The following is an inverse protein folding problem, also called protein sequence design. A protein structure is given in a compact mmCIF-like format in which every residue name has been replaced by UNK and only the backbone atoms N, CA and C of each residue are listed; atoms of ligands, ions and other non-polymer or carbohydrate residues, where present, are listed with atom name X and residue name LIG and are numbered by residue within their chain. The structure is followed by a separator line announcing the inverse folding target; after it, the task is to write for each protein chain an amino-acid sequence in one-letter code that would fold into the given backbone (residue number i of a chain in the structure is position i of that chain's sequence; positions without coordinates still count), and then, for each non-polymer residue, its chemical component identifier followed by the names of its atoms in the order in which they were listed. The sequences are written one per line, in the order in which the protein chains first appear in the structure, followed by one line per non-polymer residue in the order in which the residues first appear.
data_IF_441597437194
#
_entry.id   IF_441597437194
#
_cell.length_a   1.000
_cell.length_b   1.000
_cell.length_c   1.000
_cell.angle_alpha   90.00
_cell.angle_beta   90.00
_cell.angle_gamma   90.00
#
_symmetry.space_group_name_H-M   'P 1'
#
loop_
_entity.id
_entity.type
_entity.pdbx_description
1 polymer ?
#
# COMPACT_ATOMS: atom_id res chain seq x y z
N UNK A 1 28.10 0.03 7.08
CA UNK A 1 26.51 0.09 7.80
C UNK A 1 25.93 -0.55 6.83
N UNK A 2 25.24 -2.32 7.78
CA UNK A 2 24.49 -2.42 6.93
C UNK A 2 23.07 -2.01 6.58
N UNK A 3 22.23 -1.46 6.45
CA UNK A 3 21.08 -1.12 6.10
C UNK A 3 20.04 -2.00 5.57
N UNK A 4 20.34 -3.18 5.93
CA UNK A 4 19.24 -4.11 6.38
C UNK A 4 18.62 -4.10 7.62
N UNK A 5 16.95 -4.15 7.32
CA UNK A 5 15.98 -4.38 8.63
C UNK A 5 15.44 -5.56 8.64
N UNK A 6 14.95 -6.35 9.33
CA UNK A 6 14.25 -7.39 9.73
C UNK A 6 12.28 -6.39 9.25
N UNK A 7 11.77 -6.86 8.41
CA UNK A 7 10.54 -7.09 7.87
C UNK A 7 9.45 -8.08 8.22
N UNK A 8 9.12 -7.91 9.30
CA UNK A 8 7.96 -9.07 9.72
C UNK A 8 8.01 -10.68 9.89
N UNK A 9 7.39 -11.10 10.66
CA UNK A 9 7.56 -12.27 11.59
C UNK A 9 7.93 -13.38 10.63
N UNK A 10 8.73 -13.53 9.41
CA UNK A 10 9.28 -14.65 8.63
C UNK A 10 10.95 -13.79 8.17
N UNK A 11 11.06 -13.28 8.87
CA UNK A 11 12.65 -13.07 8.78
C UNK A 11 12.99 -12.65 6.92
N UNK A 12 12.18 -11.68 6.66
CA UNK A 12 12.18 -11.28 5.11
C UNK A 12 13.33 -9.61 5.21
N UNK A 13 14.39 -9.76 5.00
CA UNK A 13 15.00 -8.88 4.33
C UNK A 13 14.61 -7.60 3.66
N UNK A 14 14.60 -6.52 3.78
CA UNK A 14 14.56 -5.28 3.31
C UNK A 14 15.92 -4.39 2.55
N UNK A 15 16.38 -3.89 2.45
CA UNK A 15 17.30 -3.07 1.77
C UNK A 15 16.54 -1.51 1.43
N UNK A 16 17.12 -1.09 2.17
CA UNK A 16 16.53 0.36 2.00
C UNK A 16 17.63 1.31 1.32
N UNK A 17 17.38 2.46 0.12
CA UNK A 17 15.95 2.70 0.12
C UNK A 17 15.29 1.59 -0.68
N UNK A 18 13.81 1.40 -0.84
CA UNK A 18 13.20 1.00 -1.54
C UNK A 18 12.63 1.93 -2.72
N UNK A 19 12.45 1.50 -3.79
CA UNK A 19 11.87 2.09 -5.26
C UNK A 19 10.61 1.22 -5.77
N UNK A 20 9.60 2.10 -6.50
CA UNK A 20 8.84 1.26 -7.15
C UNK A 20 8.20 2.44 -8.41
N UNK A 21 6.95 2.56 -8.95
CA UNK A 21 6.76 3.29 -9.74
C UNK A 21 5.14 2.75 -10.82
N UNK A 22 4.60 3.59 -11.77
CA UNK A 22 3.82 2.75 -12.68
C UNK A 22 4.53 1.76 -13.73
N UNK A 23 3.51 1.14 -14.38
CA UNK A 23 4.11 0.19 -15.41
C UNK A 23 4.89 0.40 -16.70
N UNK A 24 4.03 1.87 -16.92
CA UNK A 24 4.81 3.15 -18.25
C UNK A 24 6.39 3.45 -17.73
N UNK A 25 6.67 3.75 -16.33
CA UNK A 25 7.88 4.18 -16.17
C UNK A 25 7.84 5.98 -15.91
N UNK A 26 6.35 6.56 -16.18
CA UNK A 26 6.48 7.57 -15.84
C UNK A 26 6.20 8.53 -14.49
N UNK A 27 5.72 7.51 -13.83
CA UNK A 27 5.87 8.20 -12.58
C UNK A 27 6.94 6.75 -11.25
N UNK A 28 7.54 7.51 -10.79
CA UNK A 28 8.67 6.94 -9.75
C UNK A 28 8.69 7.50 -8.75
N UNK A 29 8.58 6.08 -7.63
CA UNK A 29 8.46 6.89 -6.16
C UNK A 29 9.80 6.14 -5.03
N UNK A 30 10.04 6.58 -4.53
CA UNK A 30 11.15 5.77 -3.51
C UNK A 30 10.69 6.49 -2.20
N UNK A 31 11.35 5.33 -0.91
CA UNK A 31 11.38 5.44 0.40
C UNK A 31 12.54 4.84 1.28
N UNK A 32 13.04 5.71 2.29
CA UNK A 32 14.06 5.76 2.88
C UNK A 32 14.18 5.24 4.49
N UNK A 33 12.43 4.64 4.47
CA UNK A 33 12.36 4.29 6.40
C UNK A 33 11.35 3.14 6.05
N UNK A 34 11.80 1.94 6.94
CA UNK A 34 11.17 0.72 6.80
C UNK A 34 9.60 1.14 7.27
N UNK A 35 8.80 0.12 6.49
CA UNK A 35 6.98 0.26 6.74
C UNK A 35 6.95 0.55 7.86
N UNK A 36 5.75 1.11 8.40
CA UNK A 36 4.72 1.14 9.97
C UNK A 36 4.25 -0.22 9.78
N UNK A 37 3.74 -0.21 8.67
CA UNK A 37 2.46 -1.61 8.70
C UNK A 37 2.65 -1.82 7.24
N UNK A 38 2.21 -2.79 6.97
CA UNK A 38 1.81 -4.15 5.72
C UNK A 38 0.31 -4.84 6.01
N UNK A 39 -0.59 -4.98 5.04
CA UNK A 39 -2.16 -5.27 5.28
C UNK A 39 -2.34 -5.56 3.58
N UNK A 40 -3.58 -6.07 4.14
CA UNK A 40 -4.19 -6.69 2.77
C UNK A 40 -5.79 -5.93 3.56
N UNK A 41 -6.07 -4.79 2.56
CA UNK A 41 -7.15 -4.18 2.77
C UNK A 41 -8.54 -4.82 2.16
N UNK A 42 -9.53 -5.11 2.23
CA UNK A 42 -10.88 -5.58 1.67
C UNK A 42 -12.00 -4.79 1.52
N UNK A 43 -11.68 -3.57 1.86
CA UNK A 43 -12.64 -2.42 1.86
C UNK A 43 -13.18 -2.25 0.11
N UNK A 44 -14.01 -2.23 -0.15
CA UNK A 44 -14.99 -1.90 -1.09
C UNK A 44 -14.20 -0.83 -2.29
N UNK A 45 -13.64 0.13 -1.55
CA UNK A 45 -12.73 1.16 -2.60
C UNK A 45 -11.31 0.26 -3.00
N UNK A 46 -11.05 -0.58 -2.09
CA UNK A 46 -9.46 -1.61 -2.60
C UNK A 46 -10.03 -2.18 -3.40
N UNK A 47 -10.64 -2.80 -3.65
CA UNK A 47 -11.66 -3.72 -4.62
C UNK A 47 -11.66 -3.59 -5.91
N UNK A 48 -12.35 -2.07 -5.60
CA UNK A 48 -12.64 -1.31 -6.62
C UNK A 48 -11.45 -0.74 -7.68
N UNK A 49 -10.05 -0.03 -6.68
CA UNK A 49 -9.03 0.51 -7.38
C UNK A 49 -8.15 -0.66 -7.87
N UNK A 50 -7.61 -2.00 -7.52
CA UNK A 50 -7.21 -2.73 -8.07
C UNK A 50 -8.29 -3.84 -8.89
N UNK A 51 -9.20 -3.80 -8.98
CA UNK A 51 -9.85 -4.80 -9.58
C UNK A 51 -9.63 -6.32 -8.97
N UNK A 52 -9.16 -6.13 -7.88
CA UNK A 52 -9.28 -7.92 -7.10
C UNK A 52 -9.89 -7.67 -5.81
N UNK A 53 -9.32 -9.07 -5.13
CA UNK A 53 -10.38 -9.50 -4.06
C UNK A 53 -10.17 -7.88 -3.00
N UNK A 54 -8.58 -7.64 -2.88
CA UNK A 54 -8.23 -7.05 -1.85
C UNK A 54 -7.06 -5.93 -2.50
N UNK A 55 -6.54 -5.55 -1.69
CA UNK A 55 -5.37 -4.33 -2.19
C UNK A 55 -4.64 -4.79 -1.20
N UNK A 56 -3.15 -5.10 -1.57
CA UNK A 56 -1.83 -5.33 -0.61
C UNK A 56 -1.68 -3.98 -0.55
N UNK A 57 -0.80 -3.54 0.90
CA UNK A 57 -0.80 -2.15 1.04
C UNK A 57 0.46 -1.99 2.21
N UNK A 58 1.51 -1.61 1.46
CA UNK A 58 2.89 -0.45 2.76
C UNK A 58 2.71 0.84 3.19
N UNK A 59 2.67 0.93 4.31
CA UNK A 59 2.57 2.21 4.82
C UNK A 59 4.00 2.76 5.21
N UNK A 60 3.90 3.61 4.88
CA UNK A 60 5.66 4.42 4.93
C UNK A 60 5.12 5.59 5.33
N UNK A 61 6.31 6.26 6.29
CA UNK A 61 6.24 7.70 6.62
C UNK A 61 6.07 8.56 5.00
N UNK A 62 5.34 9.64 5.57
CA UNK A 62 4.96 10.81 4.48
C UNK A 62 6.93 11.52 4.43
N UNK A 63 7.13 11.74 5.65
CA UNK A 63 8.87 12.55 5.80
C UNK A 63 10.32 11.34 4.85
N UNK A 64 9.72 10.57 4.51
CA UNK A 64 10.70 9.45 3.79
C UNK A 64 10.46 9.05 2.26
N UNK A 65 9.18 9.25 2.21
CA UNK A 65 8.01 9.05 0.91
C UNK A 65 8.92 10.51 -0.15
N UNK A 66 9.01 10.24 -1.11
CA UNK A 66 9.69 11.13 -2.12
C UNK A 66 8.92 10.53 -3.78
N UNK A 67 8.54 11.53 -4.68
CA UNK A 67 8.17 10.63 -6.13
C UNK A 67 8.57 11.99 -7.40
N UNK A 68 8.84 11.22 -8.42
CA UNK A 68 9.44 11.97 -9.60
C UNK A 68 7.41 11.44 -10.51
N UNK A 69 7.66 12.36 -11.59
CA UNK A 69 6.29 12.72 -12.41
C UNK A 69 5.25 12.88 -11.73
N UNK A 70 4.07 13.79 -13.13
CA UNK A 70 3.35 14.16 -12.77
C UNK A 70 2.23 12.64 -12.14
N UNK A 71 1.31 12.70 -11.29
CA UNK A 71 -0.09 12.12 -11.16
C UNK A 71 -1.11 13.03 -11.11
N UNK A 72 -2.34 12.28 -11.66
CA UNK A 72 -3.62 12.24 -11.14
C UNK A 72 -4.35 11.89 -10.49
N UNK A 73 -4.93 12.71 -9.46
CA UNK A 73 -5.63 12.36 -8.28
C UNK A 73 -7.00 11.96 -8.19
N UNK A 74 -7.55 11.18 -7.22
CA UNK A 74 -9.23 10.72 -7.25
C UNK A 74 -9.00 11.07 -5.48
N UNK A 75 -10.27 12.07 -5.10
CA UNK A 75 -10.80 12.09 -3.78
C UNK A 75 -11.67 12.20 -3.19
N UNK A 76 -11.72 11.15 -1.94
CA UNK A 76 -13.39 10.99 -1.77
C UNK A 76 -13.26 10.84 -0.32
N UNK A 77 -14.72 11.04 0.54
CA UNK A 77 -14.48 10.06 2.11
C UNK A 77 -14.69 9.25 2.03
N UNK A 78 -13.97 8.03 3.00
CA UNK A 78 -14.29 6.56 3.74
C UNK A 78 -15.69 6.92 4.12
N UNK A 79 -15.90 5.60 5.03
CA UNK A 79 -17.19 5.27 5.37
C UNK A 79 -16.90 6.17 6.87
N UNK A 80 -15.81 6.07 7.32
CA UNK A 80 -15.21 7.21 9.13
C UNK A 80 -15.70 8.16 8.33
N UNK A 81 -15.75 9.41 7.82
CA UNK A 81 -16.02 10.26 7.06
C UNK A 81 -14.82 10.67 6.71
N UNK A 82 -13.77 9.96 6.82
CA UNK A 82 -11.78 10.64 6.75
C UNK A 82 -11.55 10.99 5.46
N UNK A 83 -11.01 11.81 4.98
CA UNK A 83 -10.62 12.51 3.90
C UNK A 83 -9.52 11.41 2.95
N UNK A 84 -9.72 10.79 2.16
CA UNK A 84 -8.99 9.80 1.27
C UNK A 84 -8.49 10.28 0.05
N UNK A 85 -7.03 10.02 -0.15
CA UNK A 85 -6.30 10.49 -1.91
C UNK A 85 -5.92 9.02 -2.58
N UNK A 86 -6.38 8.99 -3.69
CA UNK A 86 -5.31 7.82 -4.19
C UNK A 86 -5.15 8.55 -5.84
N UNK A 87 -3.90 8.77 -5.99
CA UNK A 87 -2.74 8.74 -6.79
C UNK A 87 -2.58 7.69 -7.93
N UNK A 88 -2.58 8.23 -9.29
CA UNK A 88 -2.66 7.42 -10.41
C UNK A 88 -1.93 7.92 -10.94
N UNK A 89 -1.02 7.05 -12.18
CA UNK A 89 -0.31 7.57 -13.30
C UNK A 89 -1.17 7.93 -14.19
N UNK A 90 -1.33 9.30 -15.14
CA UNK A 90 -2.31 9.59 -16.25
C UNK A 90 -2.28 9.15 -17.26
N UNK A 91 -1.06 8.28 -17.76
CA UNK A 91 -0.84 7.93 -18.94
C UNK A 91 -1.58 6.97 -19.26
N UNK A 92 -0.57 5.44 -17.66
CA UNK A 92 -1.23 4.15 -18.26
C UNK A 92 -2.02 3.39 -16.77
N UNK A 93 -2.51 4.39 -16.33
CA UNK A 93 -3.50 4.94 -15.14
C UNK A 93 -3.17 3.57 -13.96
N UNK A 94 -1.53 3.38 -13.62
CA UNK A 94 -1.63 2.19 -12.72
C UNK A 94 -1.78 3.15 -11.00
N UNK A 95 -2.96 2.78 -10.28
CA UNK A 95 -2.24 3.46 -9.07
C UNK A 95 -1.32 2.91 -8.23
N UNK A 96 -0.09 3.93 -8.06
CA UNK A 96 0.31 3.59 -7.08
C UNK A 96 0.89 4.12 -5.79
N UNK A 97 0.33 5.08 -5.20
CA UNK A 97 0.32 5.25 -3.80
C UNK A 97 -0.83 6.27 -3.72
N UNK A 98 -1.33 6.15 -2.55
CA UNK A 98 -1.94 7.32 -1.65
C UNK A 98 -1.50 7.66 -0.35
N UNK A 99 -2.58 8.76 -0.14
CA UNK A 99 -2.13 9.28 1.12
C UNK A 99 -3.82 8.85 2.51
N UNK A 100 -3.43 8.76 3.41
CA UNK A 100 -4.43 8.50 4.78
C UNK A 100 -4.60 9.80 4.94
N UNK A 101 -5.62 9.73 5.71
CA UNK A 101 -6.38 10.81 6.65
C UNK A 101 -5.35 12.21 6.88
N UNK A 102 -4.27 11.96 7.85
CA UNK A 102 -3.36 13.11 8.34
C UNK A 102 -2.79 13.20 7.26
N UNK A 103 -2.36 12.80 6.43
CA UNK A 103 -1.06 13.22 5.27
C UNK A 103 -0.13 12.81 5.88
N UNK A 104 0.50 12.72 7.24
CA UNK A 104 1.73 11.86 7.67
C UNK A 104 2.52 10.52 7.20
N UNK A 105 1.73 9.84 6.59
CA UNK A 105 1.99 8.84 5.81
C UNK A 105 1.57 8.36 4.24
N UNK A 106 2.07 7.88 3.77
CA UNK A 106 1.55 7.46 2.20
C UNK A 106 1.03 5.49 2.07
N UNK A 107 0.50 5.48 1.47
CA UNK A 107 -0.29 4.06 1.23
C UNK A 107 0.29 4.04 0.03
N UNK A 108 1.08 2.54 -0.03
CA UNK A 108 1.69 2.23 -1.20
C UNK A 108 0.76 1.06 -1.96
N UNK A 109 0.92 0.77 -3.27
CA UNK A 109 0.10 0.13 -3.66
C UNK A 109 1.48 -1.58 -3.97
N UNK A 110 1.52 -2.58 -2.99
CA UNK A 110 2.40 -3.52 -2.81
C UNK A 110 2.81 -3.97 -4.41
N UNK A 111 2.07 -4.58 -5.31
CA UNK A 111 2.13 -4.69 -6.18
C UNK A 111 3.15 -3.58 -6.94
N UNK A 112 3.25 -2.10 -7.00
CA UNK A 112 4.09 -1.23 -7.39
C UNK A 112 5.78 -1.09 -7.46
N UNK A 113 6.20 -2.03 -6.09
CA UNK A 113 7.41 -1.86 -5.83
C UNK A 113 7.95 -2.41 -6.82
N UNK A 114 9.45 -1.95 -6.83
CA UNK A 114 10.07 -2.74 -8.16
C UNK A 114 10.98 -4.21 -7.30
N UNK A 115 10.96 -4.27 -6.23
CA UNK A 115 11.34 -5.74 -5.48
C UNK A 115 9.75 -5.81 -4.60
N UNK A 116 8.84 -6.84 -4.71
CA UNK A 116 8.33 -7.21 -3.50
C UNK A 116 8.11 -7.88 -2.62
N UNK A 117 9.33 -8.69 -2.93
CA UNK A 117 9.90 -10.16 -2.12
C UNK A 117 10.06 -10.06 -1.28
N UNK A 118 9.97 -9.26 -0.79
CA UNK A 118 10.41 -8.55 1.56
C UNK A 118 8.72 -8.51 1.97
N UNK A 119 7.49 -8.06 0.95
CA UNK A 119 6.31 -7.89 1.36
C UNK A 119 5.78 -9.06 1.99
N UNK A 120 5.55 -8.53 3.46
CA UNK A 120 4.83 -9.67 4.22
C UNK A 120 3.71 -8.71 4.89
N UNK A 121 2.20 -8.72 4.47
CA UNK A 121 1.41 -8.30 5.31
C UNK A 121 1.30 -9.27 6.54
N UNK A 122 1.10 -8.44 7.61
CA UNK A 122 0.73 -8.41 8.79
C UNK A 122 -0.90 -8.94 9.62
N UNK A 123 -1.77 -8.13 8.54
CA UNK A 123 -3.07 -7.67 8.66
C UNK A 123 -4.45 -8.36 7.61
N UNK A 124 -5.25 -8.20 8.12
CA UNK A 124 -6.41 -8.29 7.31
C UNK A 124 -7.45 -7.71 7.58
N UNK A 125 -7.59 -6.47 7.19
CA UNK A 125 -8.26 -5.34 7.21
C UNK A 125 -9.97 -5.04 6.17
N UNK A 126 -10.75 -4.74 7.29
CA UNK A 126 -12.42 -4.75 6.87
C UNK A 126 -12.99 -6.13 5.96
N UNK A 127 -12.26 -6.94 7.06
CA UNK A 127 -12.96 -8.17 6.13
C UNK A 127 -14.57 -8.33 6.51
N UNK A 128 -15.34 -7.52 6.91
CA UNK A 128 -17.09 -7.44 6.60
C UNK A 128 -17.05 -7.02 5.00
N UNK A 129 -16.59 -6.61 4.58
CA UNK A 129 -16.39 -6.35 3.03
C UNK A 129 -15.40 -7.72 2.50
N UNK A 130 -15.16 -8.53 2.72
CA UNK A 130 -14.75 -9.71 1.84
C UNK A 130 -15.60 -10.17 1.34
N UNK A 131 -14.73 -10.68 -0.01
CA UNK A 131 -15.52 -11.57 -1.03
C UNK A 131 -15.75 -13.26 -0.81
N UNK A 132 -16.87 -13.95 -1.05
CA UNK A 132 -16.69 -14.86 -0.48
C UNK A 132 -15.56 -16.17 -1.27
N UNK A 133 -15.28 -15.70 -1.98
CA UNK A 133 -13.96 -16.21 -2.93
C UNK A 133 -12.91 -15.95 -2.81
N UNK A 134 -12.45 -15.14 -1.50
CA UNK A 134 -11.13 -14.42 -1.39
C UNK A 134 -10.78 -15.36 0.14
N UNK A 135 -9.42 -15.82 -0.68
CA UNK A 135 -8.74 -16.78 0.51
C UNK A 135 -8.03 -15.86 1.33
N UNK A 136 -7.57 -15.87 2.70
CA UNK A 136 -7.15 -15.16 4.10
C UNK A 136 -5.84 -16.04 4.04
N UNK A 137 -4.70 -14.99 4.09
CA UNK A 137 -3.48 -15.51 4.76
C UNK A 137 -3.19 -16.16 6.42
N UNK A 138 -2.98 -17.09 6.33
CA UNK A 138 -3.49 -18.42 7.89
C UNK A 138 -2.34 -17.08 8.79
N UNK A 139 -0.92 -16.57 8.46
CA UNK A 139 -0.22 -15.68 9.50
C UNK A 139 -0.61 -14.29 9.59
N UNK A 140 -1.95 -14.11 9.24
CA UNK A 140 -2.27 -12.53 9.45
C UNK A 140 -3.40 -12.81 10.27
N UNK A 141 -3.52 -11.52 11.23
CA UNK A 141 -3.78 -11.10 11.86
C UNK A 141 -5.92 -10.79 11.42
N UNK A 142 -6.85 -10.89 11.89
CA UNK A 142 -8.14 -10.49 11.12
C UNK A 142 -8.86 -9.63 11.56
N UNK A 143 -9.34 -8.43 11.04
CA UNK A 143 -9.88 -7.38 11.70
C UNK A 143 -11.28 -7.72 10.61
N UNK A 144 -12.46 -7.04 11.12
CA UNK A 144 -14.46 -7.08 10.47
C UNK A 144 -13.86 -5.53 9.85
N UNK A 145 -13.11 -4.38 10.45
CA UNK A 145 -13.12 -3.01 10.55
C UNK A 145 -11.56 -2.33 9.78
N UNK A 146 -11.25 -1.94 10.70
CA UNK A 146 -10.10 -1.03 10.80
C UNK A 146 -9.37 -1.43 12.45
N UNK A 147 -8.00 -1.78 12.54
CA UNK A 147 -7.95 -1.62 14.07
C UNK A 147 -7.19 -0.94 14.62
#
# INVERSE_FOLDING_TARGET
KNNFRECGRRGRYMKLPQRGGCRCGAVKYEFTSAPHEMLNCHRSDCQKFTGSKFATLVIVSAADFSHRGGVSSNHWHGSSGAKLEQNFCPVCGTAAFGFGPDRDYRVIRAGTLDDAGWVSPNFEHWLKSKKNWSQQLDSTDKYLGPH
#
